data_IF_399466805251
#
_entry.id   IF_399466805251
#
_cell.length_a   1.000
_cell.length_b   1.000
_cell.length_c   1.000
_cell.angle_alpha   90.00
_cell.angle_beta   90.00
_cell.angle_gamma   90.00
#
_symmetry.space_group_name_H-M   'P 1'
#
loop_
_entity.id
_entity.type
_entity.pdbx_description
1 polymer ?
#
# COMPACT_ATOMS: atom_id res chain seq x y z
N UNK A 1 1.26 16.81 29.19
CA UNK A 1 3.06 16.66 28.62
C UNK A 1 3.06 15.97 30.03
N UNK A 2 3.50 14.60 29.70
CA UNK A 2 3.46 13.72 31.02
C UNK A 2 4.11 12.63 31.22
N UNK A 3 5.10 12.74 32.55
CA UNK A 3 6.69 11.93 32.14
C UNK A 3 6.66 10.64 32.11
N UNK A 4 8.33 10.52 31.49
CA UNK A 4 8.61 9.18 32.06
C UNK A 4 9.96 8.85 32.82
N UNK A 5 9.68 8.06 33.91
CA UNK A 5 10.62 8.39 35.05
C UNK A 5 11.12 6.47 34.65
N UNK A 6 12.47 6.89 34.58
CA UNK A 6 13.74 5.15 34.25
C UNK A 6 14.02 5.18 35.65
N UNK A 7 13.95 3.93 36.24
CA UNK A 7 14.36 3.27 37.31
C UNK A 7 14.99 1.37 36.61
N UNK A 8 16.16 1.40 37.17
CA UNK A 8 16.78 -0.15 36.69
C UNK A 8 16.26 -1.28 37.60
N UNK A 9 16.16 -2.12 37.10
CA UNK A 9 16.06 -3.53 37.03
C UNK A 9 15.20 -4.61 38.11
N UNK A 10 14.07 -5.18 37.70
CA UNK A 10 13.87 -6.98 38.48
C UNK A 10 12.73 -7.52 37.15
N UNK A 11 13.61 -8.53 36.87
CA UNK A 11 12.87 -9.57 35.66
C UNK A 11 11.61 -9.95 36.59
N UNK A 12 10.58 -9.55 35.44
CA UNK A 12 9.35 -10.04 35.39
C UNK A 12 8.71 -9.92 34.15
N UNK A 13 8.71 -11.34 33.32
CA UNK A 13 7.62 -11.46 32.35
C UNK A 13 6.51 -11.18 32.41
N UNK A 14 6.49 -9.76 31.91
CA UNK A 14 5.29 -9.06 31.84
C UNK A 14 5.08 -9.40 29.41
N UNK A 15 4.15 -10.56 29.69
CA UNK A 15 3.66 -10.58 28.35
C UNK A 15 2.82 -9.57 28.05
N UNK A 16 3.35 -8.15 27.71
CA UNK A 16 2.63 -7.19 27.11
C UNK A 16 2.11 -8.05 25.49
N UNK A 17 0.45 -7.75 25.48
CA UNK A 17 0.35 -7.85 24.59
C UNK A 17 0.42 -6.24 23.89
N UNK A 18 1.15 -5.92 22.92
CA UNK A 18 1.39 -4.69 22.37
C UNK A 18 0.03 -4.43 21.30
N UNK A 19 -1.26 -4.44 20.97
CA UNK A 19 -1.91 -4.16 20.56
C UNK A 19 -2.20 -2.71 19.62
N UNK A 20 -1.03 -2.48 19.69
CA UNK A 20 -0.58 -1.00 19.06
C UNK A 20 1.00 -1.12 18.45
N UNK A 21 0.39 -1.37 17.15
CA UNK A 21 1.97 -1.12 16.52
C UNK A 21 1.68 0.51 16.23
N UNK A 22 3.11 1.49 17.07
CA UNK A 22 3.11 2.72 16.87
C UNK A 22 3.62 2.84 15.61
N UNK A 23 3.48 2.81 14.20
CA UNK A 23 3.98 3.30 13.45
C UNK A 23 5.05 4.54 13.39
N UNK A 24 6.32 4.21 13.02
CA UNK A 24 7.42 5.63 13.30
C UNK A 24 6.83 6.66 12.38
N UNK A 25 6.45 5.94 11.43
CA UNK A 25 6.22 6.91 9.73
C UNK A 25 5.10 6.50 9.34
N UNK A 26 3.74 7.09 9.42
CA UNK A 26 2.29 6.78 8.18
C UNK A 26 2.83 7.48 6.77
N UNK A 27 2.87 6.97 5.88
CA UNK A 27 2.76 6.93 4.85
C UNK A 27 1.95 7.31 4.07
N UNK A 28 0.49 6.74 4.26
CA UNK A 28 -0.89 6.98 3.95
C UNK A 28 -1.88 6.50 5.06
N UNK A 29 -2.99 7.47 4.74
CA UNK A 29 -3.99 7.30 5.51
C UNK A 29 -5.28 7.35 4.53
N UNK A 30 -6.22 6.34 4.49
CA UNK A 30 -7.58 6.49 4.14
C UNK A 30 -8.53 5.96 4.19
N UNK A 31 -9.70 6.15 3.99
CA UNK A 31 -11.41 4.97 4.37
C UNK A 31 -10.99 4.25 2.99
N UNK A 32 -11.26 2.82 3.47
CA UNK A 32 -11.45 1.83 2.46
C UNK A 32 -13.15 1.68 2.47
N UNK A 33 -13.98 1.57 3.64
CA UNK A 33 -14.76 1.52 3.03
C UNK A 33 -15.49 2.34 4.43
N UNK A 34 -16.61 2.40 5.01
CA UNK A 34 -17.32 3.56 5.62
C UNK A 34 -16.72 3.95 6.73
N UNK A 35 -16.20 2.89 7.24
CA UNK A 35 -16.44 2.70 8.85
C UNK A 35 -14.95 1.54 9.14
N UNK A 36 -14.18 1.54 8.13
CA UNK A 36 -12.56 1.18 7.61
C UNK A 36 -11.77 1.96 7.55
N UNK A 37 -10.48 2.64 8.55
CA UNK A 37 -9.37 2.92 7.86
C UNK A 37 -8.30 2.15 7.59
N UNK A 38 -7.85 2.35 6.46
CA UNK A 38 -6.42 1.89 6.36
C UNK A 38 -5.34 2.78 6.42
N UNK A 39 -4.33 2.26 6.86
CA UNK A 39 -3.33 3.18 7.68
C UNK A 39 -1.97 2.37 6.87
N UNK A 40 -1.29 3.04 6.50
CA UNK A 40 0.21 2.17 5.56
C UNK A 40 1.24 2.83 6.27
N UNK A 41 2.38 1.83 6.70
CA UNK A 41 3.79 2.28 7.65
C UNK A 41 4.46 1.30 6.79
N UNK A 42 5.62 1.72 6.03
CA UNK A 42 6.90 1.06 5.33
C UNK A 42 5.85 0.09 4.51
N UNK A 43 6.33 -1.28 4.53
CA UNK A 43 5.59 -2.49 4.75
C UNK A 43 4.13 -3.03 4.84
N UNK A 44 3.86 -2.63 6.18
CA UNK A 44 2.81 -2.91 7.09
C UNK A 44 1.74 -2.21 6.20
N UNK A 45 0.60 -2.78 6.61
CA UNK A 45 -0.85 -2.34 6.28
C UNK A 45 -1.75 -2.28 7.44
N UNK A 46 -2.76 -1.86 7.74
CA UNK A 46 -3.59 -1.64 9.02
C UNK A 46 -4.73 -1.60 8.75
N UNK A 47 -5.87 -2.37 8.64
CA UNK A 47 -7.11 -1.84 8.65
C UNK A 47 -7.75 -1.87 9.84
N UNK A 48 -8.06 -0.60 10.01
CA UNK A 48 -8.48 -0.58 11.54
C UNK A 48 -10.22 -0.01 11.46
N UNK A 49 -11.33 -1.23 11.61
CA UNK A 49 -12.50 -0.99 12.20
C UNK A 49 -12.76 0.00 13.03
N UNK A 50 -13.05 1.26 12.51
CA UNK A 50 -13.34 2.17 13.85
C UNK A 50 -14.41 1.76 14.59
N UNK A 51 -15.78 1.97 13.79
CA UNK A 51 -17.30 0.60 15.29
C UNK A 51 -16.51 -0.45 15.61
N UNK A 52 -15.86 -1.43 15.37
CA UNK A 52 -15.81 -2.61 15.92
C UNK A 52 -14.43 -2.69 17.48
N UNK A 53 -13.62 -1.09 16.78
CA UNK A 53 -12.16 -0.87 17.39
C UNK A 53 -11.18 -2.39 17.12
N UNK A 54 -11.88 -3.26 15.99
CA UNK A 54 -10.72 -3.96 15.89
C UNK A 54 -9.63 -3.77 14.63
N UNK A 55 -8.70 -4.14 14.98
CA UNK A 55 -7.29 -4.15 14.07
C UNK A 55 -7.23 -5.05 13.47
N UNK A 56 -7.17 -5.17 11.74
CA UNK A 56 -6.04 -6.46 11.12
C UNK A 56 -4.77 -6.24 10.43
N UNK A 57 -3.85 -6.80 10.38
CA UNK A 57 -2.38 -5.74 10.38
C UNK A 57 -2.26 -7.42 9.33
N UNK A 58 -1.85 -6.63 7.76
CA UNK A 58 -0.80 -7.33 7.05
C UNK A 58 0.33 -6.68 6.74
N UNK A 59 1.21 -7.71 6.95
CA UNK A 59 2.63 -7.65 6.31
C UNK A 59 3.14 -8.17 4.98
N UNK A 60 3.48 -7.23 4.54
CA UNK A 60 3.98 -7.76 2.90
C UNK A 60 5.15 -7.77 2.98
N UNK A 61 5.03 -9.07 1.91
CA UNK A 61 6.60 -9.37 1.97
C UNK A 61 7.22 -10.75 2.63
N UNK A 62 6.30 -10.76 3.47
CA UNK A 62 6.82 -11.49 4.48
C UNK A 62 6.32 -13.12 4.70
N UNK A 63 6.89 -14.23 3.75
CA UNK A 63 6.39 -15.77 3.91
C UNK A 63 5.72 -16.35 5.13
N UNK A 64 6.72 -15.68 6.23
CA UNK A 64 6.38 -16.13 7.18
C UNK A 64 5.12 -15.54 8.21
N UNK A 65 5.08 -14.63 8.48
CA UNK A 65 4.05 -14.23 9.19
C UNK A 65 3.19 -13.08 8.91
N UNK A 66 1.84 -13.96 8.61
CA UNK A 66 0.50 -13.19 8.07
C UNK A 66 -0.14 -14.42 9.80
N UNK A 67 -0.43 -14.25 10.69
CA UNK A 67 -1.42 -15.12 12.18
C UNK A 67 -2.21 -15.38 10.68
N UNK A 68 -2.05 -17.81 10.62
CA UNK A 68 -3.04 -17.73 9.67
C UNK A 68 -2.66 -17.95 7.97
N UNK A 69 -2.04 -17.54 7.55
CA UNK A 69 -1.60 -17.84 5.96
C UNK A 69 -2.66 -16.86 5.11
N UNK A 70 -3.65 -16.15 5.49
CA UNK A 70 -5.31 -16.20 4.94
C UNK A 70 -5.13 -15.07 3.84
N UNK A 71 -4.39 -14.34 3.69
CA UNK A 71 -3.96 -13.62 2.18
C UNK A 71 -2.57 -13.96 1.73
N UNK A 72 -2.86 -14.11 0.40
CA UNK A 72 -2.07 -14.51 -0.88
C UNK A 72 -1.40 -13.59 -1.66
N UNK A 73 -1.22 -12.06 -1.14
CA UNK A 73 -0.92 -11.11 -2.27
C UNK A 73 0.28 -11.22 -2.64
N UNK A 74 0.82 -11.29 -3.79
CA UNK A 74 1.91 -11.59 -4.88
C UNK A 74 2.83 -10.19 -4.65
N UNK A 75 3.19 -9.77 -3.50
CA UNK A 75 3.49 -8.45 -3.19
C UNK A 75 5.12 -8.87 -2.59
N UNK A 76 6.02 -8.29 -2.82
CA UNK A 76 7.34 -8.14 -2.04
C UNK A 76 7.25 -6.82 -0.96
N UNK A 77 6.49 -6.23 -1.59
CA UNK A 77 6.48 -4.82 -0.81
C UNK A 77 5.80 -3.76 -1.39
N UNK A 78 4.97 -2.42 -0.64
CA UNK A 78 3.68 -1.99 -1.19
C UNK A 78 4.20 0.21 -0.95
N UNK A 79 4.53 0.34 -2.31
CA UNK A 79 4.83 1.65 -2.04
C UNK A 79 3.67 2.43 -2.00
N UNK A 80 2.64 2.23 -2.99
CA UNK A 80 1.57 3.12 -2.78
C UNK A 80 -0.12 2.74 -2.96
N UNK A 81 -1.01 2.81 -2.43
CA UNK A 81 -2.07 2.27 -2.55
C UNK A 81 -3.48 3.11 -2.94
N UNK A 82 -4.46 2.36 -3.69
CA UNK A 82 -5.55 3.51 -3.79
C UNK A 82 -6.93 2.09 -3.91
N UNK A 83 -7.77 2.74 -3.26
CA UNK A 83 -9.43 2.05 -3.08
C UNK A 83 -10.23 2.83 -3.80
N UNK A 84 -11.18 2.36 -3.89
CA UNK A 84 -12.72 2.44 -4.76
C UNK A 84 -13.93 1.73 -3.73
N UNK A 85 -14.87 2.69 -3.93
CA UNK A 85 -16.15 3.19 -3.57
C UNK A 85 -16.83 1.88 -3.59
N UNK A 86 -16.60 0.97 -4.74
CA UNK A 86 -16.49 -1.02 -4.78
C UNK A 86 -15.80 -1.97 -3.49
N UNK A 87 -15.56 -1.51 -2.83
CA UNK A 87 -14.41 -2.60 -1.96
C UNK A 87 -13.38 -3.22 -2.67
N UNK A 88 -12.74 -2.15 -3.39
CA UNK A 88 -11.79 -2.45 -4.31
C UNK A 88 -10.47 -1.95 -3.68
N UNK A 89 -9.52 -2.59 -3.68
CA UNK A 89 -7.83 -2.19 -3.41
C UNK A 89 -6.91 -2.49 -4.39
N UNK A 90 -6.04 -1.30 -4.98
CA UNK A 90 -5.03 -1.25 -6.13
C UNK A 90 -3.93 -1.17 -5.13
N UNK A 91 -2.96 -2.28 -5.27
CA UNK A 91 -1.46 -2.10 -4.34
C UNK A 91 -0.61 -1.62 -5.26
N UNK A 92 0.33 -1.11 -4.69
CA UNK A 92 1.65 -1.23 -6.38
C UNK A 92 2.79 -1.54 -5.75
N UNK A 93 3.30 -2.53 -6.02
CA UNK A 93 4.89 -2.90 -5.80
C UNK A 93 5.98 -1.29 -6.07
N UNK A 94 6.85 -1.82 -4.59
CA UNK A 94 8.04 -1.06 -4.93
C UNK A 94 8.94 -2.02 -5.37
N UNK A 95 9.78 -1.32 -6.03
CA UNK A 95 11.09 -2.20 -6.71
C UNK A 95 11.76 -3.57 -6.13
N UNK A 96 12.03 -4.74 -7.35
CA UNK A 96 12.28 -4.41 -8.45
C UNK A 96 11.85 -4.65 -9.47
N UNK A 97 10.50 -5.33 -9.45
CA UNK A 97 9.03 -5.06 -10.62
C UNK A 97 8.00 -4.71 -9.86
N UNK A 98 7.81 -3.50 -10.73
CA UNK A 98 6.50 -2.35 -10.87
C UNK A 98 5.40 -3.20 -10.95
N UNK A 99 4.89 -3.25 -10.17
CA UNK A 99 3.55 -3.90 -10.46
C UNK A 99 2.47 -3.71 -9.37
N UNK A 100 1.03 -3.62 -9.84
CA UNK A 100 0.04 -3.31 -9.59
C UNK A 100 -1.29 -4.58 -9.35
N UNK A 101 -1.36 -4.84 -8.04
CA UNK A 101 -2.22 -5.67 -7.66
C UNK A 101 -3.42 -4.99 -7.12
N UNK A 102 -4.45 -5.68 -8.11
CA UNK A 102 -6.12 -5.64 -7.72
C UNK A 102 -6.41 -6.35 -7.18
N UNK A 103 -7.14 -6.42 -5.64
CA UNK A 103 -7.62 -7.38 -5.18
C UNK A 103 -8.99 -6.73 -4.42
N UNK A 104 -10.21 -7.74 -4.00
CA UNK A 104 -11.54 -7.40 -3.11
C UNK A 104 -11.30 -7.04 -1.99
N UNK A 105 -11.75 -6.24 -1.12
CA UNK A 105 -11.86 -5.93 0.42
C UNK A 105 -12.90 -6.66 0.91
N UNK A 106 -13.07 -7.40 2.01
CA UNK A 106 -12.07 -7.33 2.61
C UNK A 106 -11.29 -8.89 2.47
N UNK A 107 -11.70 -9.76 1.87
CA UNK A 107 -11.27 -10.86 1.55
C UNK A 107 -9.90 -11.02 1.15
N UNK A 108 -9.26 -9.68 0.42
CA UNK A 108 -8.04 -9.61 -0.06
C UNK A 108 -7.73 -10.75 -1.19
N UNK A 109 -8.57 -11.07 -1.93
CA UNK A 109 -8.58 -11.73 -2.93
C UNK A 109 -7.74 -11.40 -4.39
N UNK A 110 -6.87 -12.05 -5.34
CA UNK A 110 -6.63 -10.89 -6.33
C UNK A 110 -7.73 -11.15 -7.29
N UNK A 111 -8.08 -9.96 -8.11
CA UNK A 111 -8.31 -10.20 -9.02
C UNK A 111 -7.62 -9.84 -10.49
N UNK A 112 -6.66 -9.20 -10.46
CA UNK A 112 -5.67 -8.74 -11.46
C UNK A 112 -4.61 -8.18 -10.71
N UNK A 113 -3.48 -8.58 -11.86
CA UNK A 113 -2.00 -8.45 -11.98
C UNK A 113 -1.80 -7.72 -12.86
N UNK A 114 -1.68 -6.07 -12.55
CA UNK A 114 -0.98 -5.46 -14.13
C UNK A 114 0.40 -5.10 -14.00
N UNK A 115 1.20 -5.61 -14.83
CA UNK A 115 2.49 -5.42 -14.96
C UNK A 115 3.14 -4.85 -16.03
N UNK A 116 3.99 -3.98 -15.90
CA UNK A 116 4.54 -3.33 -17.24
C UNK A 116 6.10 -3.52 -17.69
N UNK A 117 6.74 -4.82 -18.04
CA UNK A 117 7.98 -4.95 -18.49
C UNK A 117 8.84 -3.78 -19.36
N UNK A 118 8.33 -3.04 -19.68
CA UNK A 118 8.99 -1.88 -20.35
C UNK A 118 10.00 -1.00 -19.78
N UNK A 119 9.80 -0.91 -18.10
CA UNK A 119 10.04 -0.07 -17.20
C UNK A 119 10.25 -0.97 -16.18
N UNK A 120 11.12 -0.57 -14.90
CA UNK A 120 11.51 -0.84 -13.71
C UNK A 120 11.14 0.31 -12.70
N UNK A 121 10.42 1.54 -13.26
CA UNK A 121 10.19 2.49 -12.00
C UNK A 121 9.17 2.17 -11.47
N UNK A 122 9.40 2.44 -9.81
CA UNK A 122 7.99 1.96 -9.45
C UNK A 122 6.91 3.28 -9.46
N UNK A 123 5.70 2.87 -9.16
CA UNK A 123 4.59 4.01 -8.83
C UNK A 123 5.00 4.45 -8.01
N UNK A 124 4.76 5.87 -7.89
CA UNK A 124 4.63 7.02 -6.93
C UNK A 124 3.64 7.54 -6.20
N UNK A 125 2.55 7.15 -7.20
CA UNK A 125 0.92 7.59 -6.96
C UNK A 125 0.13 6.62 -8.07
N UNK A 126 -0.72 5.95 -7.33
CA UNK A 126 -1.87 5.27 -8.47
C UNK A 126 -3.17 6.00 -8.49
N UNK A 127 -4.31 5.67 -8.83
CA UNK A 127 -5.49 6.14 -8.90
C UNK A 127 -6.74 5.26 -9.52
N UNK A 128 -8.04 4.63 -9.05
CA UNK A 128 -8.64 4.41 -9.53
C UNK A 128 -9.80 5.86 -10.52
N UNK A 129 -9.56 5.63 -11.67
CA UNK A 129 -10.59 5.99 -12.49
C UNK A 129 -11.84 5.21 -12.83
N UNK A 130 -12.83 5.41 -11.85
CA UNK A 130 -14.29 4.82 -12.13
C UNK A 130 -13.89 3.18 -11.60
N UNK A 131 -14.87 2.39 -12.30
CA UNK A 131 -14.44 0.94 -12.31
C UNK A 131 -13.37 0.56 -13.31
N UNK A 132 -12.86 0.71 -14.07
CA UNK A 132 -12.63 0.11 -15.45
C UNK A 132 -11.28 0.63 -15.61
N UNK A 133 -10.85 1.78 -15.22
CA UNK A 133 -8.96 2.18 -15.31
C UNK A 133 -8.59 1.86 -14.52
N UNK A 134 -7.52 2.15 -14.26
CA UNK A 134 -6.23 2.30 -13.21
C UNK A 134 -5.31 3.53 -13.85
N UNK A 135 -5.34 4.67 -12.76
CA UNK A 135 -4.00 5.27 -13.85
C UNK A 135 -2.70 5.58 -13.06
N UNK A 136 -1.34 5.26 -13.29
CA UNK A 136 -0.47 4.96 -12.15
C UNK A 136 0.68 6.14 -12.94
N UNK A 137 1.05 7.03 -11.90
CA UNK A 137 2.45 8.05 -11.93
C UNK A 137 3.42 6.94 -11.29
N UNK A 138 4.34 6.80 -12.35
CA UNK A 138 6.00 6.42 -11.79
C UNK A 138 6.76 7.58 -11.53
N UNK A 139 7.83 6.90 -10.39
CA UNK A 139 8.43 7.84 -10.25
C UNK A 139 9.92 8.23 -10.86
N UNK A 140 11.10 8.59 -10.12
CA UNK A 140 12.39 8.33 -10.50
C UNK A 140 12.66 7.06 -11.34
N UNK A 141 13.41 6.61 -12.18
CA UNK A 141 13.69 8.30 -13.24
C UNK A 141 12.07 8.60 -14.19
N UNK A 142 11.36 7.87 -14.54
CA UNK A 142 10.46 7.65 -15.61
C UNK A 142 9.24 8.71 -15.64
N UNK A 143 8.82 9.31 -14.42
CA UNK A 143 7.94 10.52 -14.21
C UNK A 143 6.51 10.22 -15.40
N UNK A 144 6.06 9.50 -15.83
CA UNK A 144 5.41 9.58 -16.99
C UNK A 144 3.79 8.78 -15.92
N UNK A 145 2.75 8.97 -16.80
CA UNK A 145 1.35 8.20 -16.85
C UNK A 145 0.96 7.11 -16.99
N UNK A 146 0.55 6.04 -16.90
CA UNK A 146 0.12 4.98 -17.17
C UNK A 146 -1.45 4.93 -17.10
N UNK A 147 -2.13 4.74 -18.04
CA UNK A 147 -3.43 4.28 -18.17
C UNK A 147 -3.71 2.88 -18.15
N UNK A 148 -4.42 1.94 -17.60
CA UNK A 148 -4.81 0.83 -17.46
C UNK A 148 -6.09 0.04 -17.81
N UNK A 149 -6.57 -0.23 -18.40
CA UNK A 149 -7.71 -1.26 -18.92
C UNK A 149 -7.96 -2.29 -17.47
N UNK A 150 -7.72 -2.05 -16.30
CA UNK A 150 -7.53 -3.14 -15.60
C UNK A 150 -8.12 -4.16 -15.45
N UNK A 151 -9.20 -4.26 -15.73
CA UNK A 151 -10.31 -5.64 -15.66
C UNK A 151 -9.53 -6.63 -17.32
N UNK A 152 -9.23 -6.12 -17.95
CA UNK A 152 -8.88 -7.07 -19.00
C UNK A 152 -7.23 -6.85 -18.95
N UNK A 153 -6.64 -6.11 -17.55
CA UNK A 153 -5.14 -6.34 -17.51
C UNK A 153 -4.18 -5.63 -19.13
N UNK A 154 -4.66 -4.77 -19.74
CA UNK A 154 -3.95 -4.17 -20.73
C UNK A 154 -4.10 -2.82 -20.53
N UNK A 155 -2.36 -2.47 -20.86
CA UNK A 155 -1.58 -0.77 -21.03
C UNK A 155 -2.56 -0.16 -22.14
N UNK A 156 -3.37 1.14 -21.86
CA UNK A 156 -3.76 1.56 -22.97
C UNK A 156 -3.30 2.80 -23.34
N UNK A 157 -2.58 3.14 -22.57
CA UNK A 157 -1.39 4.47 -22.93
C UNK A 157 -0.47 4.65 -21.88
N UNK A 158 0.61 5.53 -22.18
CA UNK A 158 2.00 5.81 -21.31
C UNK A 158 1.92 7.25 -21.93
N UNK A 159 2.06 8.14 -20.99
CA UNK A 159 2.01 9.85 -21.43
C UNK A 159 3.49 10.15 -20.23
N UNK A 160 4.05 10.76 -21.14
CA UNK A 160 5.21 11.33 -20.34
C UNK A 160 4.80 13.00 -20.09
N UNK A 161 5.05 12.93 -19.14
CA UNK A 161 4.27 14.20 -18.06
C UNK A 161 4.99 15.12 -18.35
N UNK A 162 6.07 15.25 -18.55
CA UNK A 162 7.36 16.46 -18.82
C UNK A 162 7.79 16.87 -17.24
N UNK A 163 7.68 15.97 -16.20
CA UNK A 163 8.40 16.83 -15.01
C UNK A 163 10.05 16.82 -14.91
N UNK A 164 11.07 15.86 -15.88
CA UNK A 164 12.05 16.23 -15.73
C UNK A 164 12.42 17.09 -16.50
N UNK A 165 12.80 18.24 -16.60
CA UNK A 165 13.08 19.05 -16.96
C UNK A 165 14.60 19.74 -16.80
N UNK A 166 15.54 19.76 -17.29
CA UNK A 166 16.68 19.97 -17.33
C UNK A 166 16.72 21.15 -15.75
N UNK A 167 16.08 22.55 -15.81
CA UNK A 167 15.67 23.18 -15.05
C UNK A 167 15.11 22.90 -13.74
N UNK A 168 14.48 21.84 -13.37
CA UNK A 168 13.64 21.88 -12.00
C UNK A 168 14.77 21.82 -10.96
N UNK A 169 15.11 22.51 -10.30
CA UNK A 169 15.62 22.34 -8.79
C UNK A 169 14.95 21.43 -8.27
N UNK A 170 14.82 20.57 -7.18
CA UNK A 170 14.30 20.65 -5.99
C UNK A 170 14.52 20.88 -5.01
N UNK A 171 13.72 21.87 -4.72
CA UNK A 171 13.79 22.64 -3.01
C UNK A 171 13.84 22.54 -1.74
#
# INVERSE_FOLDING_TARGET
>A
IFYISYSHVLLFKKINYFRWVKPENVDELKFVSKDVLLIRAGETIIFYDVDTQKEETIIVGNKSNSGDGKYELPLESVGCIDCCEIDLLALAEQPPIPKVVICSYPELKVLATLIDSSCSAAYKSILFLRLEYLIGLRGYPAFDLIVWAWRIGEKLLVVDTGFIQPNQYLK
#
